data_IF_565774842957
#
_entry.id   IF_565774842957
#
_cell.length_a   1.000
_cell.length_b   1.000
_cell.length_c   1.000
_cell.angle_alpha   90.00
_cell.angle_beta   90.00
_cell.angle_gamma   90.00
#
_symmetry.space_group_name_H-M   'P 1'
#
loop_
_entity.id
_entity.type
_entity.pdbx_description
1 polymer ?
#
# COMPACT_ATOMS: atom_id res chain seq x y z
N UNK A 1 28.35 10.51 -11.27
CA UNK A 1 27.09 11.43 -10.82
C UNK A 1 26.72 12.38 -9.74
N UNK A 2 26.30 13.59 -9.75
CA UNK A 2 25.95 14.35 -8.86
C UNK A 2 25.47 13.99 -7.72
N UNK A 3 25.68 13.78 -5.90
CA UNK A 3 25.03 13.34 -5.05
C UNK A 3 23.56 13.91 -4.98
N UNK A 4 23.52 14.76 -5.58
CA UNK A 4 22.07 15.26 -5.46
C UNK A 4 20.89 14.81 -6.69
N UNK A 5 21.71 14.24 -7.63
CA UNK A 5 21.18 13.71 -8.89
C UNK A 5 20.34 12.13 -8.27
N UNK A 6 21.35 11.14 -7.49
CA UNK A 6 21.35 9.86 -7.07
C UNK A 6 20.21 10.00 -5.66
N UNK A 7 20.54 10.98 -5.09
CA UNK A 7 19.54 11.34 -4.29
C UNK A 7 17.95 11.56 -4.83
N UNK A 8 17.87 12.16 -5.62
CA UNK A 8 16.17 12.70 -6.32
C UNK A 8 15.85 11.66 -7.14
N UNK A 9 16.56 10.59 -7.64
CA UNK A 9 16.05 9.52 -8.15
C UNK A 9 16.09 8.38 -6.91
N UNK A 10 16.78 8.15 -6.01
CA UNK A 10 16.17 7.12 -5.09
C UNK A 10 15.15 7.58 -4.34
N UNK A 11 14.85 8.54 -4.00
CA UNK A 11 13.70 9.32 -3.61
C UNK A 11 12.23 9.06 -4.28
N UNK A 12 12.41 9.63 -5.42
CA UNK A 12 11.42 8.71 -6.24
C UNK A 12 11.27 7.37 -6.57
N UNK A 13 11.90 6.70 -6.81
CA UNK A 13 12.12 4.99 -6.79
C UNK A 13 11.48 4.67 -5.08
N UNK A 14 11.63 5.57 -4.09
CA UNK A 14 10.79 5.01 -2.93
C UNK A 14 9.40 5.38 -2.63
N UNK A 15 8.98 6.43 -3.36
CA UNK A 15 7.51 7.11 -3.83
C UNK A 15 6.79 6.31 -4.57
N UNK A 16 7.56 5.67 -5.67
CA UNK A 16 6.91 4.90 -6.59
C UNK A 16 5.91 3.45 -5.74
N UNK A 17 7.11 2.87 -4.96
CA UNK A 17 6.95 2.04 -3.73
C UNK A 17 5.99 2.27 -2.87
N UNK A 18 5.83 3.37 -2.47
CA UNK A 18 4.91 4.05 -1.71
C UNK A 18 3.74 3.64 -2.50
N UNK A 19 3.11 4.77 -3.59
CA UNK A 19 2.22 4.71 -4.16
C UNK A 19 1.29 3.27 -4.01
N UNK A 20 2.60 2.38 -4.66
CA UNK A 20 1.71 0.99 -5.06
C UNK A 20 1.67 0.40 -3.52
N UNK A 21 2.14 0.84 -2.64
CA UNK A 21 1.66 0.11 -1.32
C UNK A 21 -0.05 0.40 -1.10
N UNK A 22 0.55 1.85 -1.37
CA UNK A 22 -1.29 2.79 -0.83
C UNK A 22 -2.48 1.93 -1.77
N UNK A 23 -2.46 1.99 -2.93
CA UNK A 23 -3.27 1.31 -4.07
C UNK A 23 -3.00 -0.33 -3.67
N UNK A 24 -1.99 -0.97 -3.15
CA UNK A 24 -2.38 -2.46 -2.86
C UNK A 24 -3.65 -2.36 -1.33
N UNK A 25 -3.22 -1.68 -0.45
CA UNK A 25 -4.41 -1.61 0.63
C UNK A 25 -5.84 -1.30 0.56
N UNK A 26 -5.77 -0.31 -0.32
CA UNK A 26 -7.27 0.49 -0.71
C UNK A 26 -7.79 -1.14 -1.80
N UNK A 27 -7.00 -1.63 -2.75
CA UNK A 27 -7.68 -3.07 -3.61
C UNK A 27 -7.81 -4.05 -2.34
N UNK A 28 -7.07 -4.37 -1.58
CA UNK A 28 -7.26 -5.30 -0.44
C UNK A 28 -8.30 -4.97 0.56
N UNK A 29 -8.44 -3.66 1.02
CA UNK A 29 -9.96 -3.33 1.84
C UNK A 29 -11.11 -3.61 1.39
N UNK A 30 -11.34 -3.05 -0.37
CA UNK A 30 -12.35 -3.05 -0.96
C UNK A 30 -12.52 -4.50 -1.24
N UNK A 31 -11.82 -5.26 -1.52
CA UNK A 31 -11.84 -6.76 -1.74
C UNK A 31 -12.40 -7.61 -0.66
N UNK A 32 -11.47 -7.35 0.39
CA UNK A 32 -12.59 -7.89 2.17
C UNK A 32 -13.56 -7.34 2.07
N UNK A 33 -14.10 -6.41 2.38
CA UNK A 33 -14.79 -5.24 2.39
C UNK A 33 -16.65 -6.24 1.72
N UNK A 34 -16.06 -6.07 -0.16
CA UNK A 34 -17.08 -6.94 -1.19
C UNK A 34 -17.07 -8.16 -0.16
N UNK A 35 -16.14 -9.11 0.13
CA UNK A 35 -16.25 -10.72 0.45
C UNK A 35 -17.22 -10.78 1.47
N UNK A 36 -16.93 -9.76 2.58
CA UNK A 36 -17.54 -9.56 3.94
C UNK A 36 -19.36 -9.62 3.83
N UNK A 37 -19.31 -8.52 2.75
CA UNK A 37 -20.68 -8.15 2.05
C UNK A 37 -21.56 -9.23 2.02
N UNK A 38 -21.00 -9.70 0.59
CA UNK A 38 -21.05 -11.15 -0.13
C UNK A 38 -21.55 -12.18 0.73
N UNK A 39 -20.40 -12.47 1.68
CA UNK A 39 -20.92 -13.79 2.84
C UNK A 39 -22.39 -13.57 3.57
N UNK A 40 -22.71 -12.06 4.22
CA UNK A 40 -23.50 -11.66 4.83
C UNK A 40 -25.02 -11.40 4.07
N UNK A 41 -24.75 -11.07 2.77
CA UNK A 41 -26.34 -11.14 1.98
C UNK A 41 -26.75 -12.74 1.53
N UNK A 42 -25.69 -13.98 1.30
CA UNK A 42 -25.73 -14.90 1.50
C UNK A 42 -26.19 -15.20 2.43
N UNK A 43 -25.57 -15.65 3.63
CA UNK A 43 -26.29 -15.69 5.25
C UNK A 43 -27.74 -15.44 5.15
N UNK A 44 -27.90 -14.33 4.93
CA UNK A 44 -29.51 -13.84 5.17
C UNK A 44 -30.43 -14.33 4.21
N UNK A 45 -30.07 -14.84 3.36
CA UNK A 45 -30.83 -15.58 2.20
C UNK A 45 -31.15 -17.03 2.54
N UNK A 46 -30.03 -17.52 3.19
CA UNK A 46 -29.87 -19.07 3.96
C UNK A 46 -31.00 -18.69 5.26
N UNK A 47 -30.89 -17.70 6.15
CA UNK A 47 -31.41 -18.04 7.23
C UNK A 47 -33.63 -17.35 6.75
N UNK A 48 -33.67 -17.14 5.60
CA UNK A 48 -34.91 -17.47 5.33
C UNK A 48 -35.11 -18.63 4.82
N UNK A 49 -34.45 -19.37 4.55
CA UNK A 49 -35.15 -20.74 3.92
C UNK A 49 -34.93 -21.50 5.30
N UNK A 50 -33.98 -21.65 6.28
CA UNK A 50 -33.77 -22.55 7.11
C UNK A 50 -33.86 -21.12 8.57
N UNK A 51 -34.98 -20.64 9.19
CA UNK A 51 -35.06 -19.84 9.81
C UNK A 51 -34.50 -19.90 10.93
N UNK A 52 -33.40 -18.83 11.52
CA UNK A 52 -32.47 -18.68 12.94
C UNK A 52 -33.06 -19.37 14.21
N UNK A 53 -32.75 -21.28 14.60
CA UNK A 53 -33.53 -21.38 16.00
C UNK A 53 -32.85 -20.50 17.01
N UNK A 54 -32.01 -19.43 17.17
CA UNK A 54 -31.99 -18.58 18.19
C UNK A 54 -31.69 -17.34 17.84
N UNK A 55 -32.54 -16.32 18.68
CA UNK A 55 -32.30 -14.72 18.94
C UNK A 55 -30.82 -14.54 18.70
N UNK A 56 -29.96 -15.34 19.18
CA UNK A 56 -28.49 -15.02 19.55
C UNK A 56 -27.90 -14.69 18.29
N UNK A 57 -28.32 -15.87 16.70
CA UNK A 57 -27.81 -15.68 15.66
C UNK A 57 -28.38 -14.73 15.03
N UNK A 58 -29.98 -14.01 14.82
CA UNK A 58 -30.19 -12.52 14.34
C UNK A 58 -29.38 -11.39 14.72
N UNK A 59 -29.00 -11.45 16.64
CA UNK A 59 -28.27 -10.23 17.01
C UNK A 59 -26.99 -10.23 16.16
N UNK A 60 -26.16 -11.13 16.26
CA UNK A 60 -24.91 -11.15 15.77
C UNK A 60 -25.02 -10.64 14.40
N UNK A 61 -25.98 -11.40 13.27
CA UNK A 61 -25.88 -11.11 12.11
C UNK A 61 -25.96 -9.92 12.02
N UNK A 62 -27.31 -9.05 12.69
CA UNK A 62 -27.40 -7.13 12.72
C UNK A 62 -26.15 -6.61 13.10
N UNK A 63 -25.39 -7.13 14.22
CA UNK A 63 -23.97 -6.43 14.38
C UNK A 63 -23.10 -6.72 13.78
N UNK A 64 -22.68 -7.67 12.88
CA UNK A 64 -22.14 -8.10 11.72
C UNK A 64 -22.92 -6.65 10.50
N UNK A 65 -23.41 -6.24 10.16
CA UNK A 65 -24.17 -5.89 9.01
C UNK A 65 -23.92 -3.80 9.91
N UNK A 66 -24.09 -3.75 10.94
CA UNK A 66 -23.23 -2.32 11.49
C UNK A 66 -22.25 -2.02 11.41
N UNK A 67 -20.83 -3.59 11.47
CA UNK A 67 -19.46 -3.44 11.57
C UNK A 67 -19.50 -3.06 10.35
N UNK A 68 -19.69 -4.16 8.71
CA UNK A 68 -19.35 -3.65 7.74
C UNK A 68 -19.42 -2.53 7.43
N UNK A 69 -20.44 -1.91 8.05
CA UNK A 69 -21.49 -0.52 7.41
C UNK A 69 -20.07 1.05 8.17
N UNK A 70 -19.47 0.56 9.15
CA UNK A 70 -18.50 1.62 10.03
C UNK A 70 -17.41 0.94 9.40
N UNK A 71 -16.64 0.05 8.99
CA UNK A 71 -15.75 -0.41 7.94
C UNK A 71 -15.67 0.49 6.89
N UNK A 72 -16.63 0.31 6.26
CA UNK A 72 -17.15 0.98 5.32
C UNK A 72 -16.79 2.60 4.82
N UNK A 73 -17.50 3.32 5.77
CA UNK A 73 -17.28 4.57 6.42
C UNK A 73 -15.55 4.74 6.96
N UNK A 74 -15.01 3.91 7.13
CA UNK A 74 -13.60 4.38 7.61
C UNK A 74 -12.62 4.32 6.73
N UNK A 75 -13.05 2.53 5.84
CA UNK A 75 -11.81 2.44 4.81
C UNK A 75 -12.30 3.40 4.15
N UNK A 76 -13.15 4.48 3.78
CA UNK A 76 -13.36 5.48 2.38
C UNK A 76 -13.13 6.85 2.88
N UNK A 77 -12.81 7.41 4.42
CA UNK A 77 -12.26 8.55 4.94
C UNK A 77 -11.27 8.05 5.11
N UNK A 78 -10.11 6.75 4.89
CA UNK A 78 -8.71 6.59 4.61
C UNK A 78 -7.73 7.31 3.80
N UNK A 79 -9.13 7.46 2.17
CA UNK A 79 -9.06 7.73 0.95
C UNK A 79 -6.97 7.36 0.30
N UNK A 80 -6.96 6.28 0.28
CA UNK A 80 -5.63 5.81 0.19
C UNK A 80 -5.42 5.90 -1.49
N UNK A 81 -6.39 5.97 -2.14
CA UNK A 81 -6.70 6.09 -3.41
C UNK A 81 -6.33 8.34 -3.69
N UNK A 82 -6.79 8.70 -3.11
CA UNK A 82 -6.45 9.75 -3.01
C UNK A 82 -5.03 10.39 -2.66
N UNK A 83 -4.28 9.97 -1.43
CA UNK A 83 -3.27 9.93 -1.20
C UNK A 83 -1.79 9.48 -2.33
N UNK A 84 -2.48 8.13 -3.02
CA UNK A 84 -1.31 7.43 -3.90
C UNK A 84 -1.51 8.51 -5.02
N UNK A 85 -2.39 9.04 -5.59
CA UNK A 85 -2.67 10.12 -6.69
C UNK A 85 -1.44 11.97 -5.88
N UNK A 86 -1.88 11.71 -5.05
CA UNK A 86 -0.82 13.16 -4.56
C UNK A 86 0.55 12.64 -4.42
N UNK A 87 1.12 11.34 -4.15
CA UNK A 87 2.88 10.48 -3.98
C UNK A 87 3.31 10.21 -5.84
N UNK A 88 2.08 10.20 -6.56
CA UNK A 88 2.19 9.85 -7.77
C UNK A 88 2.58 11.40 -8.80
N UNK A 89 1.78 12.20 -8.33
CA UNK A 89 2.02 13.60 -8.84
C UNK A 89 3.64 14.00 -8.18
N UNK A 90 4.04 14.00 -7.30
CA UNK A 90 4.91 14.14 -6.56
C UNK A 90 6.21 13.69 -7.31
N UNK A 91 6.11 12.08 -7.71
CA UNK A 91 7.44 11.28 -8.10
C UNK A 91 7.33 12.02 -9.75
N UNK A 92 6.53 12.14 -9.80
CA UNK A 92 6.00 12.61 -11.47
C UNK A 92 7.10 13.80 -11.91
N UNK A 93 7.05 15.07 -10.95
CA UNK A 93 7.73 15.96 -10.95
C UNK A 93 9.14 15.79 -10.31
N UNK A 94 9.34 14.90 -9.38
CA UNK A 94 10.61 14.78 -9.44
C UNK A 94 11.67 14.21 -10.30
N UNK A 95 11.07 13.37 -11.39
CA UNK A 95 11.42 12.84 -12.46
C UNK A 95 11.59 14.19 -13.14
N UNK A 96 10.99 15.20 -13.47
CA UNK A 96 11.61 16.52 -14.21
C UNK A 96 12.57 16.89 -13.73
N UNK A 97 12.53 17.23 -12.65
CA UNK A 97 14.16 17.52 -11.60
C UNK A 97 15.73 17.10 -11.42
N UNK A 98 15.09 15.34 -11.60
CA UNK A 98 16.23 14.67 -12.02
C UNK A 98 16.37 14.85 -13.57
N UNK A 99 16.11 14.98 -14.26
CA UNK A 99 16.36 15.58 -15.38
C UNK A 99 17.21 16.54 -15.44
N UNK A 100 16.71 17.73 -15.06
CA UNK A 100 17.33 18.93 -15.13
C UNK A 100 18.50 18.76 -14.00
N UNK A 101 18.33 17.58 -13.63
CA UNK A 101 20.16 17.89 -12.65
C UNK A 101 20.92 17.02 -13.28
N UNK A 102 20.78 16.31 -14.30
CA UNK A 102 22.11 16.20 -15.40
C UNK A 102 22.54 16.99 -16.24
N UNK A 103 21.82 18.41 -15.90
CA UNK A 103 22.13 19.41 -16.83
C UNK A 103 23.16 20.67 -15.97
N UNK A 104 24.38 21.44 -16.10
CA UNK A 104 24.90 22.17 -15.71
C UNK A 104 23.95 23.23 -15.35
N UNK A 105 23.04 23.56 -13.90
CA UNK A 105 22.34 24.03 -13.62
C UNK A 105 22.37 24.14 -12.05
N UNK A 106 22.04 25.47 -11.53
CA UNK A 106 22.52 26.19 -9.80
C UNK A 106 22.05 24.81 -9.01
N UNK A 107 22.96 24.16 -8.48
CA UNK A 107 22.39 23.14 -7.77
C UNK A 107 21.54 23.70 -6.68
N UNK A 108 22.03 24.70 -5.64
CA UNK A 108 20.63 25.29 -4.69
C UNK A 108 19.64 25.98 -5.77
N UNK A 109 19.34 26.16 -6.54
CA UNK A 109 17.86 26.29 -6.76
C UNK A 109 17.27 24.79 -7.09
N UNK A 110 17.99 24.09 -7.63
CA UNK A 110 17.46 22.66 -7.79
C UNK A 110 17.21 22.06 -6.54
N UNK A 111 18.10 22.08 -5.36
CA UNK A 111 17.70 21.78 -4.13
C UNK A 111 15.96 22.17 -4.03
N UNK A 112 16.24 23.60 -3.43
CA UNK A 112 14.92 24.30 -3.62
C UNK A 112 13.64 23.72 -4.05
N UNK A 113 13.70 23.21 -5.45
CA UNK A 113 12.66 23.14 -5.66
C UNK A 113 12.51 21.32 -5.31
N UNK A 114 13.06 20.57 -5.24
CA UNK A 114 13.45 19.40 -4.61
C UNK A 114 12.75 19.48 -2.95
N UNK A 115 12.85 20.33 -2.36
CA UNK A 115 12.71 20.38 -1.05
C UNK A 115 10.68 21.00 -0.83
N UNK A 116 10.51 21.85 -2.17
CA UNK A 116 9.30 21.93 -2.17
C UNK A 116 8.12 21.18 -2.96
N UNK A 117 8.89 20.03 -3.73
CA UNK A 117 8.35 18.94 -4.60
C UNK A 117 7.92 17.92 -3.36
N UNK A 118 8.87 17.73 -1.90
CA UNK A 118 8.66 16.65 -1.12
C UNK A 118 7.87 17.34 -0.08
N UNK A 119 7.40 18.71 0.07
CA UNK A 119 6.39 19.09 0.68
C UNK A 119 5.15 19.06 0.65
N UNK A 120 4.64 18.46 -0.76
CA UNK A 120 3.49 18.12 -1.44
C UNK A 120 2.79 16.92 -1.14
N UNK A 121 3.33 15.93 -0.55
CA UNK A 121 2.44 14.41 -0.44
C UNK A 121 3.56 13.96 0.81
N UNK A 122 2.62 12.55 1.28
CA UNK A 122 3.13 11.94 1.85
C UNK A 122 5.04 11.51 1.92
N UNK A 123 5.69 11.06 2.89
CA UNK A 123 6.92 10.62 2.58
C UNK A 123 7.03 9.20 2.67
N UNK A 124 7.86 8.85 1.93
CA UNK A 124 7.85 7.25 1.96
C UNK A 124 8.19 6.62 3.24
N UNK A 125 7.99 5.25 3.27
CA UNK A 125 8.51 4.37 4.39
C UNK A 125 9.81 3.85 3.77
N UNK A 126 10.70 3.59 5.29
CA UNK A 126 11.72 2.67 5.05
C UNK A 126 11.35 1.61 4.53
N UNK A 127 10.55 0.79 4.64
CA UNK A 127 10.03 -0.12 3.74
C UNK A 127 9.94 -0.51 2.47
N UNK A 128 9.71 0.89 1.99
CA UNK A 128 8.83 1.37 0.71
C UNK A 128 10.35 1.67 0.01
N UNK A 129 11.45 2.37 0.55
CA UNK A 129 12.61 2.52 0.39
C UNK A 129 13.39 1.20 0.16
N UNK A 130 13.88 0.35 1.54
CA UNK A 130 14.01 -1.03 1.24
C UNK A 130 13.72 -1.97 0.06
N UNK A 131 12.24 -1.76 -0.26
CA UNK A 131 11.75 -2.57 -1.27
C UNK A 131 12.49 -1.79 -2.99
N UNK A 132 12.08 -0.52 -2.73
CA UNK A 132 13.02 0.47 -4.31
C UNK A 132 14.25 -0.31 -3.91
N UNK A 133 14.96 -0.19 -3.01
CA UNK A 133 16.90 -1.14 -3.71
C UNK A 133 16.44 -2.70 -4.33
N UNK A 134 16.00 -3.53 -3.43
CA UNK A 134 15.42 -4.75 -3.89
C UNK A 134 15.11 -4.93 -5.32
N UNK A 135 14.00 -3.63 -5.56
CA UNK A 135 13.64 -4.50 -7.07
C UNK A 135 14.61 -3.59 -8.01
N UNK A 136 15.33 -2.33 -7.58
CA UNK A 136 15.66 -2.14 -8.66
C UNK A 136 17.89 -2.73 -8.38
N UNK A 137 17.81 -4.07 -7.59
CA UNK A 137 18.80 -4.29 -8.18
C UNK A 137 18.70 -5.67 -8.56
N UNK A 138 17.51 -6.39 -9.16
CA UNK A 138 17.01 -7.10 -9.40
C UNK A 138 16.94 -6.82 -10.94
N UNK A 139 16.74 -6.01 -11.45
CA UNK A 139 15.57 -5.05 -12.47
C UNK A 139 17.18 -4.82 -13.40
N UNK A 140 18.17 -4.33 -12.75
CA UNK A 140 19.87 -3.71 -13.32
C UNK A 140 20.48 -4.91 -13.72
N UNK A 141 20.39 -5.29 -15.09
CA UNK A 141 21.70 -5.75 -15.80
C UNK A 141 23.12 -5.48 -15.11
N UNK A 142 23.17 -4.44 -15.25
CA UNK A 142 24.63 -3.66 -15.27
C UNK A 142 24.67 -3.58 -13.26
N UNK A 143 24.86 -4.72 -12.58
CA UNK A 143 25.06 -3.96 -10.69
C UNK A 143 25.95 -2.71 -10.37
N UNK A 144 26.97 -2.24 -11.31
CA UNK A 144 27.98 -1.64 -10.34
C UNK A 144 27.60 -0.04 -11.32
N UNK A 145 26.37 0.28 -12.11
CA UNK A 145 25.62 1.22 -11.68
C UNK A 145 24.77 1.73 -10.53
N UNK A 146 24.91 0.91 -9.54
CA UNK A 146 23.99 1.27 -8.55
C UNK A 146 24.28 1.67 -7.40
N UNK A 147 24.29 3.06 -7.09
CA UNK A 147 24.63 3.87 -5.62
C UNK A 147 24.75 2.97 -4.28
N UNK A 148 23.70 2.47 -4.39
CA UNK A 148 22.93 1.46 -3.51
C UNK A 148 23.30 0.13 -3.55
N UNK A 149 23.19 -0.83 -2.87
CA UNK A 149 23.04 -2.19 -3.04
C UNK A 149 22.10 -3.09 -1.80
N UNK A 150 21.47 -3.91 -2.45
CA UNK A 150 20.67 -4.44 -1.02
C UNK A 150 21.87 -5.33 -0.21
N UNK A 151 21.13 -5.54 1.12
CA UNK A 151 21.61 -6.22 2.34
C UNK A 151 20.45 -7.12 2.63
N UNK A 152 21.14 -8.15 3.18
CA UNK A 152 20.54 -9.51 3.62
C UNK A 152 18.85 -9.18 4.30
N UNK A 153 19.32 -8.09 5.29
CA UNK A 153 18.62 -7.22 5.96
C UNK A 153 17.62 -6.98 5.07
N UNK A 154 17.47 -6.39 3.92
CA UNK A 154 16.29 -5.68 3.04
C UNK A 154 16.05 -6.74 2.72
N UNK A 155 16.50 -7.93 2.20
CA UNK A 155 15.99 -9.12 2.25
C UNK A 155 14.58 -9.63 3.33
N UNK A 156 15.51 -10.08 4.02
CA UNK A 156 14.66 -10.33 5.10
C UNK A 156 13.38 -9.54 5.61
N UNK A 157 13.54 -8.09 5.63
CA UNK A 157 12.46 -7.50 5.68
C UNK A 157 11.45 -7.71 5.12
N UNK A 158 11.70 -7.26 3.39
CA UNK A 158 10.65 -7.66 2.68
C UNK A 158 9.80 -8.59 2.62
N UNK A 159 10.97 -9.64 2.96
CA UNK A 159 9.98 -11.33 2.80
C UNK A 159 9.42 -11.16 3.92
N UNK A 160 9.58 -11.14 5.26
CA UNK A 160 8.78 -11.14 6.62
C UNK A 160 7.70 -10.42 6.85
N UNK A 161 7.65 -8.71 5.88
CA UNK A 161 7.06 -8.53 5.71
C UNK A 161 5.77 -8.48 4.73
N UNK A 162 6.29 -9.50 3.85
CA UNK A 162 5.12 -10.34 2.49
C UNK A 162 4.72 -11.29 3.44
N UNK A 163 5.06 -12.20 3.80
CA UNK A 163 4.72 -13.11 4.44
C UNK A 163 3.73 -12.83 5.96
N UNK A 164 3.91 -11.69 6.56
CA UNK A 164 2.94 -11.39 7.27
C UNK A 164 1.22 -10.97 6.67
N UNK A 165 1.54 -9.70 5.79
CA UNK A 165 0.15 -9.01 4.69
C UNK A 165 -0.13 -10.15 4.79
N UNK A 166 0.09 -11.37 4.07
CA UNK A 166 -0.23 -12.62 3.38
C UNK A 166 -1.28 -13.69 4.30
N UNK A 167 -0.74 -13.61 5.97
CA UNK A 167 -0.95 -14.23 6.49
C UNK A 167 -1.88 -13.38 7.11
N UNK A 168 -2.29 -12.14 7.13
CA UNK A 168 -3.31 -11.67 8.03
C UNK A 168 -4.19 -11.59 6.61
N UNK A 169 -4.13 -11.67 5.48
CA UNK A 169 -5.07 -11.58 4.69
C UNK A 169 -5.50 -12.86 4.15
N UNK A 170 -5.02 -14.40 4.38
CA UNK A 170 -5.51 -15.57 4.72
C UNK A 170 -6.07 -15.62 5.89
N UNK A 171 -6.24 -15.03 6.77
CA UNK A 171 -6.49 -15.37 7.98
C UNK A 171 -8.02 -14.37 8.15
N UNK A 172 -8.09 -13.32 7.76
CA UNK A 172 -8.97 -12.65 7.48
C UNK A 172 -9.80 -13.28 6.67
N UNK A 173 -9.58 -13.87 5.03
CA UNK A 173 -10.66 -14.45 4.25
C UNK A 173 -11.19 -15.61 4.59
N UNK A 174 -10.64 -16.74 5.77
CA UNK A 174 -10.91 -17.37 5.67
C UNK A 174 -11.75 -17.42 7.06
N UNK A 175 -12.16 -16.24 8.07
CA UNK A 175 -12.50 -15.98 9.10
C UNK A 175 -13.85 -16.51 9.19
N UNK A 176 -14.62 -15.97 7.89
CA UNK A 176 -16.17 -16.02 8.15
C UNK A 176 -16.59 -17.69 7.39
N UNK A 177 -15.48 -18.25 7.33
CA UNK A 177 -15.82 -20.05 7.15
C UNK A 177 -15.75 -20.60 8.53
N UNK A 178 -15.01 -20.19 9.48
CA UNK A 178 -14.50 -20.31 10.72
C UNK A 178 -15.43 -20.62 11.16
N UNK A 179 -16.21 -19.36 11.57
CA UNK A 179 -17.92 -18.96 11.72
C UNK A 179 -18.93 -20.03 11.65
N UNK A 180 -18.86 -20.54 10.34
CA UNK A 180 -19.77 -21.15 9.74
C UNK A 180 -20.16 -22.97 10.13
N UNK A 181 -18.65 -23.58 10.66
CA UNK A 181 -17.89 -24.79 10.86
C UNK A 181 -17.94 -24.66 12.19
N UNK A 182 -17.90 -23.72 12.83
CA UNK A 182 -17.68 -23.69 14.29
C UNK A 182 -19.45 -23.66 15.44
#
# INVERSE_FOLDING_TARGET
>A
MSDLSDKIWWTRKAKIKAERRLLNFDYYSQLLLLWYSTFLVCYSIYTLVKPAQKVEEAAIMVSLSVLILVLTLFINNMNFKGRALLIKQCYERLSVIHTASLSPTNPAELDKEYQAVLGSSENHLEKDFAKAIVDEYFNTNNKSLLTKKPTFIHFFMITMLFLRNVSLFLFLFLFPFVILFS
#
